data_IF_468647327121
#
_entry.id   IF_468647327121
#
_cell.length_a   1.000
_cell.length_b   1.000
_cell.length_c   1.000
_cell.angle_alpha   90.00
_cell.angle_beta   90.00
_cell.angle_gamma   90.00
#
_symmetry.space_group_name_H-M   'P 1'
#
loop_
_entity.id
_entity.type
_entity.pdbx_description
1 polymer ?
#
# COMPACT_ATOMS: atom_id res chain seq x y z
N UNK A 1 1.70 -18.12 -57.69
CA UNK A 1 1.47 -16.75 -57.68
C UNK A 1 0.58 -16.52 -55.99
N UNK A 2 0.77 -15.85 -55.61
CA UNK A 2 0.00 -15.49 -54.40
C UNK A 2 -0.22 -14.36 -54.82
N UNK A 3 -1.43 -13.30 -54.99
CA UNK A 3 -2.16 -12.27 -54.69
C UNK A 3 -2.15 -11.53 -52.81
N UNK A 4 -1.44 -10.46 -52.76
CA UNK A 4 -1.66 -9.88 -51.81
C UNK A 4 -2.93 -8.67 -51.74
N UNK A 5 -4.18 -8.78 -50.97
CA UNK A 5 -4.81 -8.03 -50.52
C UNK A 5 -4.67 -6.92 -49.46
N UNK A 6 -4.27 -6.16 -50.07
CA UNK A 6 -3.84 -4.77 -49.39
C UNK A 6 -5.67 -4.02 -49.27
N UNK A 7 -5.85 -4.27 -47.97
CA UNK A 7 -6.92 -3.47 -47.27
C UNK A 7 -6.27 -2.17 -46.61
N UNK A 8 -6.81 -0.85 -47.75
CA UNK A 8 -6.01 0.14 -47.09
C UNK A 8 -7.16 0.75 -46.19
N UNK A 9 -6.84 1.18 -44.46
CA UNK A 9 -8.84 2.02 -43.78
C UNK A 9 -7.98 3.48 -44.37
N UNK A 10 -8.70 4.07 -44.58
CA UNK A 10 -8.64 5.68 -44.57
C UNK A 10 -8.77 6.22 -43.05
N UNK A 11 -7.57 7.12 -43.16
CA UNK A 11 -8.05 8.35 -42.06
C UNK A 11 -9.02 9.36 -42.49
N UNK A 12 -9.78 9.45 -41.13
CA UNK A 12 -10.16 10.92 -40.88
C UNK A 12 -11.82 10.97 -40.69
N UNK A 13 -11.56 11.21 -39.37
CA UNK A 13 -12.99 11.78 -38.85
C UNK A 13 -13.08 12.27 -37.20
N UNK A 14 -13.37 13.72 -37.72
CA UNK A 14 -13.20 14.71 -36.80
C UNK A 14 -14.43 14.62 -35.78
N UNK A 15 -14.56 14.45 -34.19
CA UNK A 15 -15.04 14.54 -33.37
C UNK A 15 -15.35 15.96 -32.68
N UNK A 16 -16.52 16.68 -33.50
CA UNK A 16 -17.10 17.59 -32.61
C UNK A 16 -18.29 17.79 -31.90
N UNK A 17 -17.81 17.61 -30.32
CA UNK A 17 -18.77 17.65 -29.52
C UNK A 17 -18.47 18.54 -28.89
N UNK A 18 -19.37 19.50 -28.95
CA UNK A 18 -19.33 20.86 -28.20
C UNK A 18 -20.19 20.60 -26.84
N UNK A 19 -19.41 19.90 -25.95
CA UNK A 19 -20.38 19.95 -24.52
C UNK A 19 -19.60 20.47 -23.33
N UNK A 20 -20.60 21.70 -22.95
CA UNK A 20 -20.08 22.94 -21.70
C UNK A 20 -19.70 22.26 -20.85
N UNK A 21 -18.39 22.48 -20.70
CA UNK A 21 -17.86 21.68 -19.10
C UNK A 21 -17.76 23.18 -18.19
N UNK A 22 -18.66 23.41 -17.43
CA UNK A 22 -18.97 24.67 -16.02
C UNK A 22 -17.65 23.97 -15.34
N UNK A 23 -16.65 24.82 -14.80
CA UNK A 23 -15.76 24.47 -13.76
C UNK A 23 -15.86 23.81 -12.62
N UNK A 24 -16.19 22.65 -12.02
CA UNK A 24 -17.13 22.80 -10.35
C UNK A 24 -15.44 23.00 -9.97
N UNK A 25 -15.43 24.32 -9.73
CA UNK A 25 -14.57 24.87 -8.42
C UNK A 25 -15.09 23.65 -7.09
N UNK A 26 -14.59 22.68 -6.18
CA UNK A 26 -15.14 21.92 -5.52
C UNK A 26 -13.68 23.03 -4.13
N UNK A 27 -14.70 23.64 -4.11
CA UNK A 27 -14.44 23.94 -2.31
C UNK A 27 -14.17 23.95 -1.35
N UNK A 28 -12.56 23.08 -1.21
CA UNK A 28 -12.14 22.24 0.17
C UNK A 28 -12.15 23.32 0.96
N UNK A 29 -13.08 23.58 1.88
CA UNK A 29 -13.60 24.28 3.56
C UNK A 29 -12.03 23.48 4.12
N UNK A 30 -11.27 24.12 4.02
CA UNK A 30 -10.27 24.01 5.11
C UNK A 30 -10.50 24.33 6.49
N UNK A 31 -10.53 23.36 7.30
CA UNK A 31 -10.90 24.09 8.76
C UNK A 31 -9.11 24.33 9.45
N UNK A 32 -9.03 25.92 9.54
CA UNK A 32 -8.27 26.24 10.36
C UNK A 32 -7.94 26.39 11.29
N UNK A 33 -7.20 25.52 12.01
CA UNK A 33 -6.60 25.41 13.37
C UNK A 33 -5.64 26.18 13.85
N UNK A 34 -6.07 27.17 14.40
CA UNK A 34 -5.47 28.39 15.17
C UNK A 34 -4.61 28.00 16.07
N UNK A 35 -3.15 27.36 16.11
CA UNK A 35 -2.44 27.15 17.31
C UNK A 35 -1.51 28.37 16.99
N UNK A 36 -1.76 29.78 17.86
CA UNK A 36 -0.91 30.98 18.11
C UNK A 36 0.38 30.41 18.75
N UNK A 37 1.22 30.70 18.34
CA UNK A 37 3.41 30.74 18.99
C UNK A 37 3.13 31.58 19.77
N UNK A 38 3.07 31.57 21.38
CA UNK A 38 4.10 32.69 21.99
C UNK A 38 5.47 32.27 22.96
N UNK A 39 6.18 32.80 23.31
CA UNK A 39 7.42 33.06 23.58
C UNK A 39 7.96 34.24 23.92
N UNK A 40 9.00 34.70 24.87
CA UNK A 40 9.18 33.88 26.01
C UNK A 40 9.55 35.27 27.09
N UNK A 41 9.42 35.08 28.77
CA UNK A 41 11.19 35.46 28.34
C UNK A 41 12.07 34.61 29.60
N UNK A 42 12.97 34.99 29.12
CA UNK A 42 14.60 34.31 30.05
C UNK A 42 14.59 35.07 31.55
N UNK A 43 15.16 34.37 32.62
CA UNK A 43 16.06 34.56 33.49
C UNK A 43 17.31 34.25 33.76
N UNK A 44 18.19 34.58 34.49
CA UNK A 44 19.55 34.14 34.63
C UNK A 44 19.62 34.18 35.83
N UNK A 45 21.07 33.61 36.31
CA UNK A 45 22.12 33.86 37.58
C UNK A 45 21.46 32.52 38.44
N UNK A 46 22.68 31.81 39.07
CA UNK A 46 23.45 32.28 39.92
C UNK A 46 24.59 30.85 40.45
N UNK A 47 25.75 31.76 40.41
CA UNK A 47 27.15 30.73 40.39
C UNK A 47 27.86 30.19 41.76
N UNK A 48 27.93 29.68 42.19
CA UNK A 48 28.71 29.06 43.46
C UNK A 48 28.81 27.80 43.38
N UNK A 49 30.40 27.21 43.69
CA UNK A 49 31.40 27.45 44.41
C UNK A 49 32.57 26.59 43.75
N UNK A 50 33.32 26.63 43.92
CA UNK A 50 34.87 25.86 43.62
C UNK A 50 35.71 25.54 45.12
N UNK A 51 35.38 24.49 45.01
CA UNK A 51 36.79 24.04 46.03
C UNK A 51 37.63 23.01 45.60
N UNK A 52 38.79 23.37 45.85
CA UNK A 52 40.16 22.67 45.04
C UNK A 52 40.37 21.89 46.31
N UNK A 53 40.25 20.94 46.60
CA UNK A 53 41.45 19.53 47.31
C UNK A 53 41.73 18.35 46.12
N UNK A 54 43.24 18.84 46.94
CA UNK A 54 44.86 18.38 46.31
C UNK A 54 44.98 16.47 47.08
N UNK A 55 45.09 15.77 45.45
CA UNK A 55 46.16 15.16 44.85
C UNK A 55 46.11 13.68 45.79
N UNK A 56 46.15 12.63 45.16
CA UNK A 56 47.36 11.96 44.52
C UNK A 56 47.31 10.94 43.72
N UNK A 57 48.27 10.84 42.73
CA UNK A 57 48.62 9.69 41.48
C UNK A 57 48.29 8.35 41.90
N UNK A 58 47.74 7.08 40.82
CA UNK A 58 47.62 6.17 40.70
C UNK A 58 47.01 5.65 39.47
N UNK A 59 48.14 4.91 38.80
CA UNK A 59 48.33 3.49 38.06
C UNK A 59 47.21 3.51 36.81
N UNK A 60 48.59 3.47 35.75
CA UNK A 60 47.85 3.19 34.00
C UNK A 60 47.29 1.83 34.65
N UNK A 61 46.04 1.38 33.81
CA UNK A 61 45.51 0.32 33.68
C UNK A 61 45.51 0.24 31.54
N UNK A 62 46.29 -0.91 31.93
CA UNK A 62 46.28 -0.89 30.32
C UNK A 62 44.76 -2.14 30.54
N UNK A 63 43.85 -1.17 30.17
CA UNK A 63 42.34 -2.02 29.58
C UNK A 63 42.59 -2.25 27.77
N UNK A 64 43.06 -3.75 28.10
CA UNK A 64 43.11 -4.24 27.12
C UNK A 64 41.47 -4.54 26.21
N UNK A 65 40.87 -3.60 25.37
CA UNK A 65 39.62 -4.01 24.68
C UNK A 65 39.44 -5.32 24.00
N UNK A 66 39.30 -6.23 24.41
CA UNK A 66 38.38 -7.19 24.01
C UNK A 66 37.23 -6.02 23.16
N UNK A 67 37.60 -6.35 21.52
CA UNK A 67 36.12 -6.04 20.31
C UNK A 67 35.41 -7.06 21.10
N UNK A 68 34.16 -6.94 21.75
CA UNK A 68 33.50 -7.97 21.31
C UNK A 68 32.61 -7.56 19.91
N UNK A 69 33.00 -8.20 19.06
CA UNK A 69 32.08 -8.64 17.54
C UNK A 69 30.74 -8.46 17.65
N UNK A 70 29.87 -8.04 18.45
CA UNK A 70 28.58 -7.73 18.04
C UNK A 70 28.08 -8.38 16.90
N UNK A 71 27.63 -9.45 16.78
CA UNK A 71 27.01 -10.30 15.43
C UNK A 71 25.65 -9.88 15.30
N UNK A 72 25.88 -9.17 14.76
CA UNK A 72 24.40 -8.21 14.02
C UNK A 72 23.24 -9.38 13.79
N UNK A 73 22.52 -9.45 14.34
CA UNK A 73 21.31 -10.13 14.08
C UNK A 73 20.90 -10.08 13.29
N UNK A 74 20.89 -10.95 12.08
CA UNK A 74 20.27 -10.75 10.76
C UNK A 74 18.80 -11.01 10.64
N UNK A 75 18.39 -9.63 10.65
CA UNK A 75 16.71 -8.97 10.79
C UNK A 75 16.32 -10.76 9.57
N UNK A 76 15.11 -11.06 10.18
CA UNK A 76 14.74 -12.17 9.68
C UNK A 76 13.27 -11.80 9.08
N UNK A 77 13.59 -11.79 7.53
CA UNK A 77 12.34 -11.06 6.77
C UNK A 77 11.47 -11.99 7.20
N UNK A 78 9.97 -11.25 7.14
CA UNK A 78 8.94 -12.15 7.63
C UNK A 78 8.20 -13.07 6.33
N UNK A 79 7.61 -14.14 6.95
CA UNK A 79 7.40 -14.82 5.57
C UNK A 79 6.19 -14.83 5.40
N UNK A 80 5.40 -14.34 4.47
CA UNK A 80 4.34 -14.37 3.79
C UNK A 80 3.28 -15.52 3.69
N UNK A 81 2.00 -15.68 4.12
CA UNK A 81 1.56 -16.86 3.92
C UNK A 81 0.62 -16.57 2.39
N UNK A 82 0.26 -15.12 2.71
CA UNK A 82 -1.48 -14.21 2.08
C UNK A 82 -2.45 -14.88 2.56
N UNK A 83 -2.61 -15.66 3.67
CA UNK A 83 -3.59 -15.33 4.45
C UNK A 83 -4.82 -14.56 4.66
N UNK A 84 -4.33 -13.08 4.57
CA UNK A 84 -5.13 -11.83 4.66
C UNK A 84 -4.78 -10.68 3.92
N UNK A 85 -5.56 -10.18 3.45
CA UNK A 85 -5.20 -8.77 2.86
C UNK A 85 -6.24 -7.42 3.11
N UNK A 86 -5.62 -6.57 3.85
CA UNK A 86 -6.41 -5.06 4.71
C UNK A 86 -7.18 -5.97 6.10
N UNK A 87 -6.98 -7.15 6.59
CA UNK A 87 -7.24 -7.73 7.69
C UNK A 87 -8.55 -9.22 6.90
N UNK A 88 -8.84 -8.99 5.94
CA UNK A 88 -10.00 -9.93 5.17
C UNK A 88 -9.12 -10.77 4.39
N UNK A 89 -9.96 -12.04 4.85
CA UNK A 89 -9.54 -13.57 4.07
C UNK A 89 -10.13 -13.71 2.84
N UNK A 90 -9.56 -14.62 1.83
CA UNK A 90 -10.88 -14.56 0.46
C UNK A 90 -11.73 -15.88 1.24
N UNK A 91 -11.91 -15.99 2.51
CA UNK A 91 -12.92 -16.91 3.10
C UNK A 91 -14.00 -15.91 3.58
N UNK A 92 -13.94 -15.05 3.51
CA UNK A 92 -14.74 -13.94 4.53
C UNK A 92 -15.59 -13.65 3.82
N UNK A 93 -16.96 -14.00 4.26
CA UNK A 93 -18.89 -13.45 3.91
C UNK A 93 -18.83 -11.90 4.08
N UNK A 94 -20.17 -11.23 3.21
CA UNK A 94 -20.17 -10.02 3.94
C UNK A 94 -20.28 -9.94 5.19
N UNK A 95 -21.27 -10.83 5.96
CA UNK A 95 -20.94 -10.48 7.18
C UNK A 95 -19.72 -10.62 8.03
N UNK A 96 -19.04 -11.12 7.77
CA UNK A 96 -17.50 -11.07 8.79
C UNK A 96 -16.52 -9.90 8.13
N UNK A 97 -16.84 -9.49 6.77
CA UNK A 97 -16.39 -8.27 6.05
C UNK A 97 -16.68 -7.03 6.96
N UNK A 98 -18.08 -6.60 7.17
CA UNK A 98 -19.15 -5.82 7.94
C UNK A 98 -18.38 -5.74 9.09
N UNK A 99 -18.41 -6.71 9.93
CA UNK A 99 -18.04 -7.08 11.14
C UNK A 99 -16.56 -6.32 11.56
N UNK A 100 -15.88 -7.05 10.69
CA UNK A 100 -14.61 -6.46 10.62
C UNK A 100 -14.00 -4.88 10.26
N UNK A 101 -14.73 -4.09 9.16
CA UNK A 101 -14.57 -2.97 8.92
C UNK A 101 -15.45 -1.90 9.21
N UNK A 102 -16.67 -2.37 9.83
CA UNK A 102 -17.94 -1.73 9.80
C UNK A 102 -18.34 -1.83 7.96
N UNK A 103 -19.26 -0.55 8.28
CA UNK A 103 -20.23 -0.59 6.71
C UNK A 103 -19.73 -0.12 6.00
N UNK A 104 -20.04 -0.53 4.84
CA UNK A 104 -19.34 -0.39 3.53
C UNK A 104 -19.54 1.28 3.00
N UNK A 105 -19.20 2.19 2.50
CA UNK A 105 -19.68 3.31 1.92
C UNK A 105 -20.81 3.30 0.95
N UNK A 106 -20.77 2.33 0.14
CA UNK A 106 -21.45 2.07 -1.02
C UNK A 106 -21.61 0.26 -1.47
N UNK A 107 -23.10 -0.02 -1.44
CA UNK A 107 -22.41 -1.49 -1.98
C UNK A 107 -23.20 -1.02 -3.32
N UNK A 108 -22.47 -2.00 -4.47
CA UNK A 108 -22.95 -1.31 -6.07
C UNK A 108 -23.31 -3.15 -6.43
N UNK A 109 -24.36 -2.64 -7.11
CA UNK A 109 -24.56 -4.45 -7.85
C UNK A 109 -24.50 -4.40 -9.05
N UNK A 110 -23.80 -5.21 -10.00
CA UNK A 110 -23.35 -5.09 -11.18
C UNK A 110 -24.73 -5.43 -11.92
N UNK A 111 -24.70 -4.76 -13.32
CA UNK A 111 -26.03 -4.26 -14.42
C UNK A 111 -26.51 -5.88 -14.98
N UNK A 112 -25.14 -6.35 -14.76
CA UNK A 112 -25.16 -7.85 -15.84
C UNK A 112 -25.28 -8.99 -15.13
N UNK A 113 -24.10 -8.82 -14.16
CA UNK A 113 -23.99 -10.41 -13.57
C UNK A 113 -24.84 -10.07 -11.96
N UNK A 114 -26.12 -10.92 -12.57
CA UNK A 114 -26.79 -11.06 -11.02
C UNK A 114 -25.69 -11.56 -9.84
N UNK A 115 -25.86 -10.63 -8.42
CA UNK A 115 -25.09 -11.78 -7.30
C UNK A 115 -23.94 -11.30 -7.36
N UNK A 116 -23.46 -10.74 -8.10
CA UNK A 116 -22.36 -9.81 -8.41
C UNK A 116 -22.59 -8.51 -7.13
N UNK A 117 -21.35 -8.04 -6.22
CA UNK A 117 -21.70 -7.30 -5.15
C UNK A 117 -20.63 -6.23 -5.02
N UNK A 118 -19.88 -5.21 -5.36
CA UNK A 118 -18.96 -4.29 -4.67
C UNK A 118 -19.25 -3.69 -3.64
N UNK A 119 -18.83 -3.59 -2.46
CA UNK A 119 -18.50 -3.13 -1.34
C UNK A 119 -17.02 -1.92 -1.36
N UNK A 120 -17.89 -0.90 -1.43
CA UNK A 120 -16.57 0.23 -1.29
C UNK A 120 -16.16 0.54 -0.22
N UNK A 121 -15.22 0.30 -0.10
CA UNK A 121 -14.51 1.05 1.18
C UNK A 121 -13.12 2.65 0.94
N UNK A 122 -13.05 3.39 1.58
CA UNK A 122 -12.61 4.84 1.67
C UNK A 122 -10.95 4.16 0.38
N UNK A 123 -10.81 3.25 0.89
CA UNK A 123 -9.05 2.96 0.32
C UNK A 123 -9.18 1.52 -0.22
N UNK A 124 -10.28 0.94 -0.58
CA UNK A 124 -10.39 -0.48 -1.34
C UNK A 124 -11.90 -1.07 -1.98
N UNK A 125 -11.89 -1.82 -2.40
CA UNK A 125 -13.20 -2.16 -3.22
C UNK A 125 -13.41 -3.87 -2.60
N UNK A 126 -13.86 -4.63 -2.17
CA UNK A 126 -14.55 -5.95 -2.06
C UNK A 126 -15.52 -6.74 -2.72
N UNK A 127 -15.15 -7.43 -4.10
CA UNK A 127 -16.33 -7.87 -4.91
C UNK A 127 -16.66 -9.07 -3.91
N UNK A 128 -17.94 -9.54 -4.18
CA UNK A 128 -18.71 -10.74 -3.86
C UNK A 128 -19.31 -10.91 -4.75
N UNK A 129 -19.42 -12.30 -5.23
CA UNK A 129 -20.22 -13.38 -6.15
C UNK A 129 -20.62 -14.20 -5.25
N UNK A 130 -22.21 -14.48 -5.03
CA UNK A 130 -23.02 -14.94 -4.45
C UNK A 130 -22.58 -15.71 -3.46
N UNK A 131 -22.05 -13.93 -2.34
CA UNK A 131 -21.82 -14.03 -0.75
C UNK A 131 -20.31 -14.51 -1.03
N UNK A 132 -19.75 -14.80 -1.98
CA UNK A 132 -17.92 -15.18 -1.51
C UNK A 132 -17.57 -14.76 -2.24
N UNK A 133 -16.26 -13.73 -2.04
CA UNK A 133 -15.12 -13.00 -2.14
C UNK A 133 -14.96 -13.38 -3.36
N UNK A 134 -14.92 -12.63 -4.54
CA UNK A 134 -14.42 -12.84 -5.12
C UNK A 134 -12.93 -12.04 -5.43
N UNK A 135 -12.94 -10.88 -5.41
CA UNK A 135 -11.89 -9.59 -5.18
C UNK A 135 -11.79 -8.74 -4.15
N UNK A 136 -10.88 -8.72 -3.48
CA UNK A 136 -10.47 -7.63 -2.74
C UNK A 136 -9.31 -6.53 -3.82
N UNK A 137 -9.66 -5.20 -4.06
CA UNK A 137 -9.19 -4.23 -5.04
C UNK A 137 -8.53 -3.46 -4.12
N UNK A 138 -7.37 -3.06 -4.65
CA UNK A 138 -6.65 -1.46 -3.79
C UNK A 138 -6.52 -0.66 -4.72
N UNK A 139 -6.65 0.47 -5.21
CA UNK A 139 -6.79 1.92 -6.14
C UNK A 139 -4.98 1.90 -6.40
N UNK A 140 -4.65 2.68 -7.42
CA UNK A 140 -3.21 3.49 -7.56
C UNK A 140 -2.93 4.00 -6.36
N UNK A 141 -3.95 4.79 -5.71
CA UNK A 141 -3.33 5.94 -4.70
C UNK A 141 -3.47 4.99 -3.50
N UNK A 142 -3.37 3.72 -2.66
CA UNK A 142 -3.19 3.80 -1.79
C UNK A 142 -1.76 3.50 -1.45
N UNK A 143 -1.54 4.19 -0.17
CA UNK A 143 0.10 3.98 0.20
C UNK A 143 0.48 3.01 0.84
N UNK A 144 -0.59 2.26 1.43
CA UNK A 144 -0.12 1.12 1.86
C UNK A 144 -1.04 0.00 2.18
N UNK A 145 -0.40 -1.17 2.16
CA UNK A 145 -0.78 -2.45 2.23
C UNK A 145 -0.79 -3.63 3.50
N UNK A 146 -2.11 -4.07 4.26
CA UNK A 146 -1.54 -4.84 5.32
C UNK A 146 -1.70 -6.18 4.91
N UNK A 147 -1.05 -6.96 4.76
CA UNK A 147 -0.65 -8.21 4.55
C UNK A 147 -0.39 -9.12 5.37
N UNK A 148 -1.12 -10.36 6.07
CA UNK A 148 -0.82 -11.29 7.19
C UNK A 148 -0.48 -10.12 8.71
N UNK A 149 -1.18 -9.44 9.02
CA UNK A 149 -1.19 -8.27 9.52
C UNK A 149 0.09 -7.05 9.86
N UNK A 150 0.72 -7.40 8.53
CA UNK A 150 2.16 -6.14 8.37
C UNK A 150 2.17 -5.26 7.39
N UNK A 151 2.29 -3.90 8.02
CA UNK A 151 1.98 -3.01 6.93
C UNK A 151 3.28 -2.60 5.92
N UNK A 152 3.07 -2.52 4.73
CA UNK A 152 3.84 -2.52 3.52
C UNK A 152 3.42 -1.23 3.27
N UNK A 153 4.42 -0.54 2.35
CA UNK A 153 4.58 0.53 1.15
C UNK A 153 3.60 -0.15 -0.11
N UNK A 154 2.31 0.11 -0.41
CA UNK A 154 2.01 -0.16 -1.17
C UNK A 154 2.50 -0.11 -2.86
N UNK A 155 3.94 -0.39 -3.39
CA UNK A 155 4.59 0.09 -3.92
C UNK A 155 5.25 -1.05 -4.68
N UNK A 156 5.39 -1.50 -5.72
CA UNK A 156 6.12 -2.36 -6.83
C UNK A 156 7.26 -3.38 -6.18
N UNK A 157 8.35 -2.26 -6.10
CA UNK A 157 9.23 -2.57 -5.21
C UNK A 157 9.16 -3.36 -3.69
N UNK A 158 8.67 -2.44 -2.95
CA UNK A 158 8.33 -2.32 -1.52
C UNK A 158 7.62 -3.97 -1.31
N UNK A 159 6.93 -4.52 -2.00
CA UNK A 159 6.40 -5.49 -2.31
C UNK A 159 6.94 -7.09 -2.72
N UNK A 160 7.92 -6.49 -3.95
CA UNK A 160 9.13 -7.52 -4.05
C UNK A 160 9.78 -7.87 -3.13
N UNK A 161 10.30 -7.20 -2.36
CA UNK A 161 11.16 -6.87 -1.20
C UNK A 161 10.55 -7.46 0.19
N UNK A 162 9.66 -7.55 0.26
CA UNK A 162 8.60 -8.45 1.37
C UNK A 162 8.59 -9.49 1.00
N UNK A 163 7.32 -10.07 -0.22
CA UNK A 163 7.14 -11.09 -1.20
C UNK A 163 7.96 -12.14 -1.36
N UNK A 164 9.18 -11.28 -2.13
CA UNK A 164 9.98 -12.11 -3.05
C UNK A 164 10.33 -11.90 -4.27
N UNK A 165 10.84 -12.66 -5.36
CA UNK A 165 10.19 -13.30 -6.44
C UNK A 165 8.79 -13.18 -7.00
N UNK A 166 8.39 -12.50 -8.00
CA UNK A 166 6.86 -12.99 -8.25
C UNK A 166 6.94 -14.36 -8.98
N UNK A 167 5.61 -15.02 -8.82
CA UNK A 167 5.20 -16.57 -9.61
C UNK A 167 5.24 -16.84 -11.09
N UNK A 168 4.61 -15.10 -11.25
CA UNK A 168 4.11 -15.27 -12.82
C UNK A 168 4.69 -13.77 -13.29
N UNK A 169 5.03 -12.94 -14.03
CA UNK A 169 4.57 -12.12 -15.05
C UNK A 169 3.78 -12.25 -16.35
N UNK A 170 2.79 -11.01 -15.76
CA UNK A 170 1.37 -10.82 -16.97
C UNK A 170 1.71 -9.66 -17.78
N UNK A 171 1.31 -9.37 -19.01
CA UNK A 171 0.99 -8.33 -19.68
C UNK A 171 1.34 -6.95 -18.92
N UNK A 172 0.13 -7.14 -18.13
CA UNK A 172 -0.43 -5.69 -16.89
C UNK A 172 0.37 -5.89 -15.82
N UNK A 173 0.96 -7.02 -15.65
CA UNK A 173 2.00 -7.07 -13.75
C UNK A 173 1.99 -8.11 -13.88
N UNK A 174 2.39 -8.30 -12.32
CA UNK A 174 3.31 -9.23 -11.71
C UNK A 174 2.06 -10.14 -10.78
N UNK A 175 2.68 -11.44 -10.72
CA UNK A 175 1.71 -11.99 -9.76
C UNK A 175 2.23 -13.07 -8.37
N UNK A 176 1.89 -12.66 -7.27
CA UNK A 176 2.67 -13.66 -6.16
C UNK A 176 1.54 -14.47 -5.20
N UNK A 177 1.89 -15.90 -5.46
CA UNK A 177 0.68 -17.25 -5.26
C UNK A 177 1.43 -17.56 -3.73
N UNK A 178 0.05 -17.89 -2.94
CA UNK A 178 0.81 -18.49 -1.44
C UNK A 178 -0.66 -19.25 -1.48
N UNK A 179 -0.61 -20.84 -1.70
CA UNK A 179 -1.78 -22.09 -1.30
C UNK A 179 -2.60 -21.57 -2.36
N UNK A 180 -3.89 -20.94 -1.96
CA UNK A 180 -5.20 -20.71 -2.82
C UNK A 180 -5.11 -19.34 -3.20
N UNK A 181 -4.15 -18.15 -2.72
CA UNK A 181 -4.69 -16.97 -2.75
C UNK A 181 -3.69 -16.05 -3.69
N UNK A 182 -3.90 -15.70 -4.78
CA UNK A 182 -3.18 -14.34 -5.14
C UNK A 182 -3.09 -13.59 -4.95
N UNK A 183 -1.89 -12.79 -5.08
CA UNK A 183 -1.70 -10.84 -5.10
C UNK A 183 -1.54 -10.64 -6.37
N UNK A 184 -1.98 -10.54 -7.48
CA UNK A 184 -1.60 -9.87 -8.52
C UNK A 184 -1.59 -8.13 -8.36
N UNK A 185 -0.03 -7.52 -8.72
CA UNK A 185 0.10 -6.36 -8.74
C UNK A 185 -0.30 -6.20 -10.42
N UNK A 186 -1.33 -4.88 -10.86
CA UNK A 186 -1.29 -4.51 -11.95
C UNK A 186 -0.40 -3.15 -11.97
N UNK A 187 0.55 -2.95 -13.41
CA UNK A 187 1.60 -2.07 -13.33
C UNK A 187 1.23 -1.28 -14.78
N UNK A 188 1.37 -0.01 -14.93
CA UNK A 188 1.47 0.57 -16.11
C UNK A 188 2.79 0.58 -16.51
N UNK A 189 3.13 -0.26 -17.94
CA UNK A 189 4.44 -0.91 -18.47
C UNK A 189 5.30 0.35 -18.57
N UNK A 190 4.99 1.61 -19.24
CA UNK A 190 5.88 2.51 -19.39
C UNK A 190 6.41 3.30 -18.68
N UNK A 191 5.74 3.34 -17.52
CA UNK A 191 5.72 4.41 -16.32
C UNK A 191 6.56 3.52 -15.15
N UNK A 192 6.17 1.97 -15.12
CA UNK A 192 6.46 1.07 -14.22
C UNK A 192 5.80 1.55 -12.89
N UNK A 193 4.46 2.00 -12.76
CA UNK A 193 3.76 2.68 -11.65
C UNK A 193 2.83 1.43 -11.41
N UNK A 194 2.58 0.94 -10.02
CA UNK A 194 1.00 -0.11 -9.94
C UNK A 194 -0.15 0.95 -10.07
N UNK A 195 -1.14 0.79 -10.72
CA UNK A 195 -2.18 1.08 -11.07
C UNK A 195 -3.32 0.05 -10.23
N UNK A 196 -2.88 -0.99 -9.91
CA UNK A 196 -4.01 -1.33 -8.73
C UNK A 196 -3.22 -2.43 -7.82
N UNK A 197 -4.18 -3.19 -6.72
CA UNK A 197 -3.43 -4.56 -6.48
C UNK A 197 -4.71 -5.33 -5.90
N UNK A 198 -4.79 -6.17 -6.62
CA UNK A 198 -5.73 -7.59 -6.35
C UNK A 198 -5.67 -8.81 -5.64
N UNK A 199 -6.56 -9.26 -4.63
CA UNK A 199 -6.18 -10.43 -3.79
C UNK A 199 -7.42 -11.31 -4.33
N UNK A 200 -7.13 -12.73 -4.43
CA UNK A 200 -8.35 -13.20 -4.94
C UNK A 200 -8.09 -14.77 -5.07
N UNK A 201 -8.83 -15.51 -5.41
CA UNK A 201 -8.61 -16.99 -4.83
C UNK A 201 -8.33 -17.51 -6.53
N UNK A 202 -7.23 -18.50 -6.27
CA UNK A 202 -6.04 -18.79 -7.59
C UNK A 202 -7.14 -19.38 -8.55
N UNK A 203 -8.34 -19.69 -8.03
CA UNK A 203 -9.01 -20.78 -8.65
C UNK A 203 -9.86 -19.51 -9.91
N UNK A 204 -9.68 -18.78 -9.46
CA UNK A 204 -10.45 -17.46 -10.51
C UNK A 204 -9.79 -17.10 -11.46
N UNK A 205 -8.63 -17.46 -12.04
CA UNK A 205 -7.57 -17.23 -12.81
C UNK A 205 -7.67 -18.09 -13.97
#
# INVERSE_FOLDING_TARGET
MKNFILIGCLIGGIVAYSGNLAPIASSYKQALVTNAVEAPPSSVQSVHEIEIASMPPATVANTTYSVETTKVKEAVKPSFKLQSVNGITLFDDPSAVIKKLGEPVQIVEDPYLKELYTYQYPNMAIVFNDGILYSLEIPENAQTIIIDGIQLAATVKALEEALGQPDYETEDGIVFESGDALLKLFIDVDSNKLTSIHYFHRASM
#
